data_IF_633017671060
#
_entry.id   IF_633017671060
#
_cell.length_a   1.000
_cell.length_b   1.000
_cell.length_c   1.000
_cell.angle_alpha   90.00
_cell.angle_beta   90.00
_cell.angle_gamma   90.00
#
_symmetry.space_group_name_H-M   'P 1'
#
loop_
_entity.id
_entity.type
_entity.pdbx_description
1 polymer ?
#
# COMPACT_ATOMS: atom_id res chain seq x y z
N UNK A 1 -5.00 6.49 -30.71
CA UNK A 1 -4.54 5.14 -30.06
C UNK A 1 -2.94 5.36 -30.63
N UNK A 2 -1.96 5.49 -29.90
CA UNK A 2 -0.91 5.18 -30.38
C UNK A 2 -0.30 4.16 -29.95
N UNK A 3 -0.73 2.99 -28.64
CA UNK A 3 -0.18 2.18 -28.66
C UNK A 3 -1.47 0.66 -28.74
N UNK A 4 -1.26 -0.24 -28.88
CA UNK A 4 -2.26 -1.29 -29.16
C UNK A 4 -1.57 -2.67 -29.16
N UNK A 5 -2.13 -3.52 -28.07
CA UNK A 5 -2.16 -4.78 -27.98
C UNK A 5 -3.36 -5.92 -28.05
N UNK A 6 -2.75 -6.99 -28.44
CA UNK A 6 -3.86 -7.76 -29.35
C UNK A 6 -3.86 -9.42 -28.50
N UNK A 7 -5.02 -9.71 -27.87
CA UNK A 7 -4.78 -11.12 -27.72
C UNK A 7 -3.87 -11.54 -26.40
N UNK A 8 -3.26 -10.31 -25.63
CA UNK A 8 -2.52 -10.89 -24.45
C UNK A 8 -2.75 -9.92 -23.40
N UNK A 9 -3.74 -10.43 -22.12
CA UNK A 9 -4.25 -10.00 -21.32
C UNK A 9 -2.95 -9.64 -20.31
N UNK A 10 -2.49 -10.44 -20.35
CA UNK A 10 -1.40 -10.91 -19.42
C UNK A 10 -0.01 -9.66 -19.27
N UNK A 11 -0.48 -9.04 -19.87
CA UNK A 11 0.71 -7.72 -20.07
C UNK A 11 -0.02 -6.34 -19.52
N UNK A 12 -1.44 -6.97 -18.40
CA UNK A 12 -1.60 -5.96 -17.70
C UNK A 12 -2.12 -6.50 -16.77
N UNK A 13 -2.44 -5.17 -15.65
CA UNK A 13 -3.53 -5.68 -14.35
C UNK A 13 -4.49 -4.52 -14.29
N UNK A 14 -5.87 -5.54 -14.00
CA UNK A 14 -6.81 -5.00 -14.08
C UNK A 14 -8.30 -4.48 -12.44
N UNK A 15 -7.14 -4.92 -11.87
CA UNK A 15 -7.63 -4.54 -10.16
C UNK A 15 -7.72 -3.37 -9.96
N UNK A 16 -8.73 -2.80 -9.77
CA UNK A 16 -9.15 -1.27 -9.24
C UNK A 16 -9.37 -0.55 -10.65
N UNK A 17 -9.39 -0.91 -11.66
CA UNK A 17 -9.79 -0.45 -13.22
C UNK A 17 -11.18 -0.26 -13.74
N UNK A 18 -11.33 1.33 -13.79
CA UNK A 18 -13.08 1.29 -14.05
C UNK A 18 -13.22 1.17 -15.61
N UNK A 19 -13.95 0.28 -16.22
CA UNK A 19 -15.04 -0.54 -17.05
C UNK A 19 -15.93 0.43 -17.25
N UNK A 20 -16.10 1.16 -18.27
CA UNK A 20 -17.61 1.94 -18.68
C UNK A 20 -17.59 1.76 -19.82
N UNK A 21 -19.21 0.83 -20.15
CA UNK A 21 -19.91 0.45 -21.10
C UNK A 21 -19.92 1.67 -22.29
N UNK A 22 -19.34 1.90 -23.51
CA UNK A 22 -19.38 2.80 -24.80
C UNK A 22 -20.15 2.05 -25.71
N UNK A 23 -20.46 0.80 -26.23
CA UNK A 23 -21.10 0.40 -27.43
C UNK A 23 -20.91 -1.39 -27.64
N UNK A 24 -22.63 -1.67 -28.12
CA UNK A 24 -22.31 -3.12 -28.15
C UNK A 24 -23.82 -3.27 -28.91
N UNK A 25 -22.67 -3.99 -30.74
CA UNK A 25 -23.13 -3.76 -32.14
C UNK A 25 -24.27 -4.77 -32.31
N UNK A 26 -24.26 -6.36 -31.38
CA UNK A 26 -24.62 -7.39 -31.53
C UNK A 26 -23.28 -8.47 -31.44
N UNK A 27 -21.93 -8.16 -31.85
CA UNK A 27 -21.02 -8.73 -32.19
C UNK A 27 -19.77 -8.14 -31.09
N UNK A 28 -19.53 -7.19 -31.13
CA UNK A 28 -18.22 -6.16 -30.76
C UNK A 28 -18.81 -5.50 -29.57
N UNK A 29 -17.90 -6.19 -28.61
CA UNK A 29 -18.79 -5.21 -26.99
C UNK A 29 -17.22 -4.09 -26.68
N UNK A 30 -17.28 -2.96 -27.30
CA UNK A 30 -16.53 -2.01 -26.75
C UNK A 30 -16.50 -1.21 -25.37
N UNK A 31 -15.58 -1.18 -24.21
CA UNK A 31 -15.49 -0.45 -23.32
C UNK A 31 -14.44 0.71 -23.13
N UNK A 32 -14.31 1.45 -22.49
CA UNK A 32 -13.57 2.74 -21.91
C UNK A 32 -13.18 1.99 -20.63
N UNK A 33 -11.77 2.63 -20.20
CA UNK A 33 -11.08 1.99 -19.11
C UNK A 33 -10.15 2.91 -18.54
N UNK A 34 -10.14 3.50 -17.28
CA UNK A 34 -9.61 4.16 -16.55
C UNK A 34 -8.70 3.35 -15.63
N UNK A 35 -7.86 3.66 -14.94
CA UNK A 35 -6.93 3.20 -14.17
C UNK A 35 -6.18 1.72 -14.16
N UNK A 36 -6.26 1.28 -15.92
CA UNK A 36 -5.95 -0.02 -15.93
C UNK A 36 -4.09 0.08 -16.23
N UNK A 37 -3.44 -0.98 -15.74
CA UNK A 37 -2.20 -0.26 -15.21
C UNK A 37 -1.25 -1.88 -16.53
N UNK A 38 -0.36 -1.16 -17.18
CA UNK A 38 0.40 -2.00 -18.02
C UNK A 38 1.78 -2.13 -17.27
N UNK A 39 2.40 -3.69 -17.46
CA UNK A 39 3.52 -4.21 -16.79
C UNK A 39 4.95 -3.78 -17.13
N UNK A 40 6.09 -3.25 -16.40
CA UNK A 40 7.20 -2.66 -17.95
C UNK A 40 8.13 -3.57 -18.13
N UNK A 41 8.05 -5.11 -18.20
CA UNK A 41 8.12 -5.89 -18.76
C UNK A 41 7.77 -6.20 -20.18
N UNK A 42 6.43 -4.88 -20.31
CA UNK A 42 5.91 -4.94 -22.07
C UNK A 42 6.64 -4.36 -23.11
N UNK A 43 6.61 -4.81 -24.29
CA UNK A 43 7.11 -3.63 -25.01
C UNK A 43 6.61 -2.34 -24.98
N UNK A 44 5.60 -2.27 -24.92
CA UNK A 44 4.60 -0.67 -25.15
C UNK A 44 5.26 0.39 -24.00
N UNK A 45 5.48 -0.41 -22.94
CA UNK A 45 5.94 0.06 -21.74
C UNK A 45 6.87 0.01 -21.45
N UNK A 46 8.22 1.94 -21.81
CA UNK A 46 9.50 1.68 -21.76
C UNK A 46 10.10 2.35 -20.59
N UNK A 47 9.21 2.76 -19.41
CA UNK A 47 9.45 2.79 -18.19
C UNK A 47 9.73 1.51 -17.42
N UNK A 48 10.85 1.87 -16.38
CA UNK A 48 11.38 1.28 -15.33
C UNK A 48 10.07 0.38 -14.31
N UNK A 49 8.91 1.03 -14.16
CA UNK A 49 8.09 0.86 -13.62
C UNK A 49 6.85 0.38 -14.50
N UNK A 50 5.99 -0.45 -13.47
CA UNK A 50 4.67 -0.61 -14.72
C UNK A 50 3.83 0.59 -13.90
N UNK A 51 2.98 1.12 -15.32
CA UNK A 51 2.19 2.48 -15.46
C UNK A 51 0.92 2.34 -14.95
N UNK A 52 0.35 3.61 -15.16
CA UNK A 52 -1.49 3.75 -15.13
C UNK A 52 -1.09 4.28 -16.45
N UNK A 53 -2.17 3.19 -17.22
CA UNK A 53 -2.85 4.35 -18.84
C UNK A 53 -3.51 5.28 -18.30
N UNK A 54 -3.92 6.59 -18.51
CA UNK A 54 -4.58 7.40 -18.58
C UNK A 54 -6.05 7.02 -18.94
N UNK A 55 -6.08 6.52 -20.14
CA UNK A 55 -7.85 5.85 -20.57
C UNK A 55 -7.48 4.65 -21.94
N UNK A 56 -8.42 4.29 -21.92
CA UNK A 56 -7.61 2.83 -23.00
C UNK A 56 -9.01 2.78 -23.49
N UNK A 57 -8.94 2.04 -24.18
CA UNK A 57 -10.29 1.56 -25.31
C UNK A 57 -9.94 -0.24 -25.12
N UNK A 58 -11.11 -0.94 -24.83
CA UNK A 58 -11.05 -2.00 -25.00
C UNK A 58 -11.87 -3.22 -25.68
N UNK A 59 -11.65 -3.71 -26.67
CA UNK A 59 -12.84 -3.93 -27.44
C UNK A 59 -12.95 -5.37 -27.48
N UNK A 60 -13.69 -6.22 -27.18
CA UNK A 60 -13.87 -7.47 -27.33
C UNK A 60 -14.67 -7.99 -28.33
N UNK A 61 -14.16 -8.24 -29.70
CA UNK A 61 -15.02 -9.17 -30.94
C UNK A 61 -15.06 -10.27 -30.45
N UNK A 62 -15.92 -10.69 -31.39
CA UNK A 62 -17.28 -11.39 -31.35
C UNK A 62 -17.73 -12.11 -29.61
N UNK A 63 -18.05 -11.08 -28.81
CA UNK A 63 -17.87 -11.07 -27.58
C UNK A 63 -19.89 -12.05 -27.77
N UNK A 64 -19.26 -13.24 -26.55
CA UNK A 64 -20.58 -14.10 -26.48
C UNK A 64 -20.46 -14.66 -25.23
N UNK A 65 -21.32 -15.83 -24.85
CA UNK A 65 -21.53 -16.35 -23.82
C UNK A 65 -21.80 -15.99 -22.31
N UNK A 66 -22.39 -14.62 -22.59
CA UNK A 66 -22.82 -13.82 -21.43
C UNK A 66 -22.95 -14.09 -20.53
N UNK A 67 -22.99 -14.33 -19.10
CA UNK A 67 -24.00 -14.40 -17.44
C UNK A 67 -23.62 -13.18 -16.66
N UNK A 68 -24.49 -12.80 -15.96
CA UNK A 68 -24.01 -11.70 -14.94
C UNK A 68 -25.03 -12.21 -13.58
N UNK A 69 -23.99 -12.72 -12.45
CA UNK A 69 -24.65 -13.28 -11.49
C UNK A 69 -24.71 -12.17 -10.37
N UNK A 70 -25.49 -12.03 -9.69
CA UNK A 70 -25.65 -10.60 -8.33
C UNK A 70 -24.81 -11.79 -7.34
N UNK A 71 -24.18 -11.04 -6.69
CA UNK A 71 -23.71 -11.49 -5.09
C UNK A 71 -25.00 -11.85 -3.96
N UNK A 72 -24.75 -12.87 -3.70
CA UNK A 72 -25.49 -13.09 -2.64
C UNK A 72 -25.08 -12.46 -1.24
N UNK A 73 -26.73 -12.45 -0.20
CA UNK A 73 -26.13 -12.52 1.01
C UNK A 73 -25.13 -13.61 1.66
N UNK A 74 -24.43 -13.25 2.82
CA UNK A 74 -23.83 -14.48 3.36
C UNK A 74 -24.13 -14.16 4.82
N UNK A 75 -24.43 -15.02 5.61
CA UNK A 75 -24.47 -15.08 7.23
C UNK A 75 -24.01 -15.98 8.14
N UNK A 76 -23.00 -15.51 9.02
CA UNK A 76 -22.47 -16.30 9.43
C UNK A 76 -23.24 -17.15 11.11
N UNK A 77 -23.51 -18.33 10.35
CA UNK A 77 -24.02 -19.50 11.66
C UNK A 77 -24.02 -19.41 13.00
N UNK A 78 -24.50 -20.25 13.66
CA UNK A 78 -23.74 -20.30 15.73
C UNK A 78 -22.44 -21.05 15.70
N UNK A 79 -22.16 -21.84 14.65
CA UNK A 79 -20.98 -22.66 14.47
C UNK A 79 -19.74 -21.84 14.25
N UNK A 80 -20.24 -20.96 13.48
CA UNK A 80 -19.04 -19.65 12.70
C UNK A 80 -18.81 -19.97 10.71
N UNK A 81 -19.65 -20.58 10.65
CA UNK A 81 -19.47 -21.24 9.13
C UNK A 81 -20.69 -20.21 8.31
N UNK A 82 -19.60 -19.35 7.53
CA UNK A 82 -20.53 -18.45 6.48
C UNK A 82 -21.56 -19.60 5.60
N UNK A 83 -22.60 -18.67 5.38
CA UNK A 83 -23.38 -19.61 5.00
C UNK A 83 -24.46 -18.93 3.48
N UNK A 84 -24.87 -18.99 2.52
CA UNK A 84 -25.63 -18.28 1.26
C UNK A 84 -26.85 -18.09 1.94
N UNK A 85 -27.13 -17.00 1.80
CA UNK A 85 -28.84 -16.62 2.20
C UNK A 85 -29.85 -15.94 1.06
N UNK A 86 -30.91 -16.31 1.30
CA UNK A 86 -31.58 -15.85 -0.25
C UNK A 86 -31.20 -16.61 -1.90
N UNK A 87 -31.74 -15.62 -2.87
CA UNK A 87 -31.69 -16.96 -3.97
C UNK A 87 -30.91 -16.18 -5.00
N UNK A 88 -30.03 -17.18 -5.32
CA UNK A 88 -28.69 -17.09 -6.66
C UNK A 88 -29.54 -16.43 -7.69
N UNK A 89 -29.17 -15.50 -8.54
CA UNK A 89 -30.06 -14.59 -9.40
C UNK A 89 -28.76 -14.69 -10.33
N UNK A 90 -29.00 -15.22 -11.74
CA UNK A 90 -28.35 -15.03 -13.02
C UNK A 90 -28.86 -14.87 -14.39
N UNK A 91 -28.05 -13.94 -14.72
CA UNK A 91 -29.13 -13.19 -15.98
C UNK A 91 -28.04 -14.22 -17.27
N UNK A 92 -28.45 -14.41 -18.28
CA UNK A 92 -27.68 -14.94 -19.42
C UNK A 92 -27.82 -14.47 -20.66
N UNK A 93 -27.10 -14.51 -21.40
CA UNK A 93 -27.47 -13.87 -22.88
C UNK A 93 -28.06 -12.49 -23.31
N UNK A 94 -29.18 -11.67 -23.77
CA UNK A 94 -29.70 -10.95 -23.58
C UNK A 94 -30.18 -9.76 -22.61
N UNK A 95 -30.46 -10.68 -21.43
CA UNK A 95 -30.85 -10.15 -19.68
C UNK A 95 -29.04 -9.66 -19.46
N UNK A 96 -28.45 -10.38 -19.62
CA UNK A 96 -26.90 -10.32 -19.15
C UNK A 96 -26.54 -8.94 -19.68
N UNK A 97 -26.38 -8.83 -21.22
CA UNK A 97 -25.86 -7.56 -21.77
C UNK A 97 -26.93 -6.30 -21.35
N UNK A 98 -27.87 -6.32 -21.14
CA UNK A 98 -28.96 -5.42 -20.43
C UNK A 98 -28.88 -5.02 -18.96
N UNK A 99 -28.20 -5.63 -18.35
CA UNK A 99 -27.64 -5.81 -17.06
C UNK A 99 -26.05 -5.01 -16.87
N UNK A 100 -25.10 -5.36 -17.78
CA UNK A 100 -24.06 -5.03 -18.21
C UNK A 100 -24.26 -3.07 -18.85
N UNK A 101 -25.02 -3.08 -19.25
CA UNK A 101 -25.07 -1.84 -20.00
C UNK A 101 -26.09 -0.83 -18.94
N UNK A 102 -26.97 -1.13 -17.49
CA UNK A 102 -27.23 -0.82 -16.71
C UNK A 102 -26.20 -0.41 -15.85
N UNK A 103 -25.21 -0.68 -15.72
CA UNK A 103 -24.30 -1.22 -14.25
C UNK A 103 -23.82 0.79 -15.35
N UNK A 104 -23.32 0.52 -16.59
CA UNK A 104 -23.10 1.97 -16.95
C UNK A 104 -21.43 2.06 -16.61
N UNK A 105 -20.97 2.04 -15.64
CA UNK A 105 -19.76 2.03 -15.30
C UNK A 105 -19.55 0.82 -14.21
N UNK A 106 -18.43 0.08 -14.37
CA UNK A 106 -18.17 -0.63 -12.83
C UNK A 106 -16.82 -1.10 -12.74
N UNK A 107 -15.72 -1.21 -11.27
CA UNK A 107 -14.94 -0.98 -11.02
C UNK A 107 -14.46 -2.60 -10.94
N UNK A 108 -13.49 -3.29 -11.68
CA UNK A 108 -12.96 -4.46 -11.79
C UNK A 108 -11.88 -4.92 -10.15
N UNK A 109 -12.37 -5.59 -9.58
CA UNK A 109 -11.85 -6.07 -8.91
C UNK A 109 -10.75 -7.79 -9.16
N UNK A 110 -11.35 -8.31 -9.91
CA UNK A 110 -10.58 -9.61 -10.66
C UNK A 110 -11.14 -9.50 -12.09
N UNK A 111 -10.56 -9.76 -12.69
CA UNK A 111 -10.46 -10.13 -14.45
C UNK A 111 -9.73 -11.26 -14.78
N UNK A 112 -10.03 -12.63 -14.83
CA UNK A 112 -9.00 -13.57 -15.23
C UNK A 112 -10.10 -14.79 -16.03
N UNK A 113 -9.35 -15.91 -16.20
CA UNK A 113 -10.10 -17.27 -16.73
C UNK A 113 -10.34 -18.07 -15.75
N UNK A 114 -11.31 -19.11 -16.00
CA UNK A 114 -11.24 -20.65 -15.44
C UNK A 114 -11.87 -21.74 -16.41
N UNK A 115 -12.30 -22.73 -15.35
CA UNK A 115 -13.25 -23.83 -16.46
C UNK A 115 -13.89 -23.03 -17.59
N UNK A 116 -14.74 -22.14 -16.99
CA UNK A 116 -16.12 -21.77 -17.28
C UNK A 116 -16.01 -20.53 -18.00
N UNK A 117 -14.34 -20.09 -19.06
CA UNK A 117 -14.41 -18.88 -19.90
C UNK A 117 -13.85 -17.76 -19.27
N UNK A 118 -13.67 -17.01 -19.36
CA UNK A 118 -13.41 -15.41 -18.65
C UNK A 118 -14.41 -14.85 -17.49
N UNK A 119 -14.09 -14.05 -16.52
CA UNK A 119 -14.61 -13.65 -15.68
C UNK A 119 -14.38 -12.44 -15.10
N UNK A 120 -15.46 -11.30 -15.03
CA UNK A 120 -14.85 -10.00 -14.31
C UNK A 120 -15.60 -10.36 -12.88
N UNK A 121 -15.27 -10.30 -11.67
CA UNK A 121 -15.41 -9.48 -10.34
C UNK A 121 -15.70 -8.54 -10.54
N UNK A 122 -16.44 -7.33 -10.01
CA UNK A 122 -16.75 -6.38 -9.98
C UNK A 122 -17.74 -5.48 -9.00
N UNK A 123 -17.81 -4.40 -8.83
CA UNK A 123 -18.55 -3.55 -8.15
C UNK A 123 -19.17 -2.07 -8.89
N UNK A 124 -20.12 -1.99 -8.85
CA UNK A 124 -21.34 -0.83 -9.62
C UNK A 124 -22.51 -0.69 -9.04
N UNK A 125 -23.59 -0.26 -9.72
CA UNK A 125 -24.82 0.02 -9.16
C UNK A 125 -24.92 -1.52 -8.04
N UNK A 126 -24.79 -2.61 -8.72
CA UNK A 126 -25.06 -3.44 -8.30
C UNK A 126 -23.62 -3.78 -6.79
N UNK A 127 -23.86 -4.10 -5.81
CA UNK A 127 -22.57 -3.77 -5.27
C UNK A 127 -21.21 -4.68 -5.02
N UNK A 128 -21.83 -5.70 -6.00
CA UNK A 128 -20.48 -6.99 -6.26
C UNK A 128 -21.58 -7.66 -7.19
N UNK A 129 -20.80 -8.09 -8.13
CA UNK A 129 -21.55 -8.84 -9.04
C UNK A 129 -20.46 -10.06 -9.96
N UNK A 130 -20.71 -10.61 -10.81
CA UNK A 130 -20.00 -11.59 -11.74
C UNK A 130 -20.09 -11.80 -12.71
N UNK A 131 -19.40 -10.95 -13.79
CA UNK A 131 -19.33 -11.12 -15.45
C UNK A 131 -19.17 -12.32 -15.87
N UNK A 132 -19.18 -13.19 -16.83
CA UNK A 132 -18.80 -14.26 -17.02
C UNK A 132 -19.60 -14.57 -18.90
N UNK A 133 -17.87 -14.72 -19.76
CA UNK A 133 -18.33 -14.52 -20.82
C UNK A 133 -17.40 -14.82 -21.86
N UNK A 134 -17.35 -15.03 -23.15
CA UNK A 134 -16.25 -15.35 -24.48
C UNK A 134 -16.18 -14.45 -25.03
N UNK A 135 -15.05 -14.48 -25.95
CA UNK A 135 -14.66 -13.36 -26.68
C UNK A 135 -13.86 -14.44 -27.76
N UNK A 136 -13.85 -13.98 -29.03
CA UNK A 136 -12.00 -14.31 -30.09
C UNK A 136 -11.54 -13.78 -30.07
N UNK A 137 -11.35 -12.57 -30.02
CA UNK A 137 -10.24 -11.42 -30.15
C UNK A 137 -10.78 -10.19 -28.82
N UNK A 138 -9.59 -9.95 -28.64
CA UNK A 138 -9.12 -8.63 -27.66
C UNK A 138 -8.31 -7.85 -28.47
N UNK A 139 -8.81 -6.86 -28.43
CA UNK A 139 -7.80 -5.26 -28.38
C UNK A 139 -8.43 -4.43 -27.73
N UNK A 140 -6.65 -3.34 -26.81
CA UNK A 140 -6.88 -2.74 -25.74
C UNK A 140 -5.36 -1.82 -26.48
N UNK A 141 -6.27 -0.42 -26.48
CA UNK A 141 -5.87 0.70 -27.54
C UNK A 141 -5.95 2.02 -26.46
N UNK A 142 -4.66 2.08 -26.12
CA UNK A 142 -4.21 3.85 -25.37
C UNK A 142 -3.29 5.09 -26.70
N UNK A 143 -3.39 5.43 -25.90
CA UNK A 143 -2.43 6.86 -26.65
C UNK A 143 -1.54 7.61 -25.58
N UNK A 144 -1.67 7.10 -24.30
CA UNK A 144 -0.96 8.19 -22.99
C UNK A 144 -0.47 7.39 -21.75
N UNK A 145 -0.06 7.22 -20.71
CA UNK A 145 0.75 6.71 -19.44
C UNK A 145 0.08 7.85 -18.80
N UNK A 146 -0.10 8.01 -17.59
CA UNK A 146 -0.64 8.94 -16.34
C UNK A 146 0.57 8.86 -15.47
N UNK A 147 0.87 7.51 -14.67
CA UNK A 147 1.42 7.72 -13.56
C UNK A 147 2.04 6.39 -13.76
N UNK A 148 3.03 6.21 -12.50
CA UNK A 148 3.19 4.91 -12.12
C UNK A 148 2.47 4.21 -11.57
N UNK A 149 1.94 2.60 -11.65
CA UNK A 149 1.24 2.15 -10.83
C UNK A 149 0.97 1.99 -9.82
N UNK A 150 -0.45 2.35 -9.05
CA UNK A 150 -0.63 2.50 -7.80
C UNK A 150 0.08 1.85 -6.55
N UNK A 151 0.16 0.36 -7.25
CA UNK A 151 1.02 -0.66 -6.26
C UNK A 151 2.79 -0.64 -6.24
N UNK A 152 3.34 0.60 -7.19
CA UNK A 152 4.79 0.60 -7.46
C UNK A 152 4.81 1.98 -6.94
N UNK A 153 3.63 2.80 -6.34
CA UNK A 153 3.72 3.54 -5.04
C UNK A 153 3.94 3.25 -3.42
N UNK A 154 3.99 1.95 -3.20
CA UNK A 154 3.75 1.72 -1.88
C UNK A 154 4.74 0.39 -1.70
N UNK A 155 5.92 0.82 -0.93
CA UNK A 155 6.82 0.17 -0.20
C UNK A 155 6.47 -0.73 0.59
N UNK A 156 6.52 -1.85 1.34
CA UNK A 156 6.34 -2.50 2.53
C UNK A 156 7.96 -2.72 3.12
N UNK A 157 7.93 -3.09 4.12
CA UNK A 157 8.97 -3.35 4.96
C UNK A 157 8.67 -4.35 6.53
N UNK A 158 9.32 -4.76 6.38
CA UNK A 158 9.63 -5.54 7.75
C UNK A 158 10.61 -5.61 8.59
N UNK A 159 10.67 -4.86 9.72
CA UNK A 159 11.59 -5.00 10.70
C UNK A 159 11.09 -5.57 11.87
N UNK A 160 12.53 -6.17 12.54
CA UNK A 160 12.47 -6.59 13.92
C UNK A 160 12.86 -5.69 14.86
N UNK A 161 12.05 -5.26 15.81
CA UNK A 161 12.70 -4.51 17.15
C UNK A 161 12.79 -5.09 18.65
N UNK A 162 13.75 -4.38 18.89
CA UNK A 162 14.07 -5.09 20.30
C UNK A 162 13.06 -3.75 21.55
N UNK A 163 12.24 -4.40 22.28
CA UNK A 163 11.34 -3.64 23.23
C UNK A 163 11.39 -4.63 24.64
N UNK A 164 11.62 -3.25 25.54
CA UNK A 164 11.52 -3.90 26.95
C UNK A 164 10.08 -4.18 27.38
N UNK A 165 10.17 -4.94 28.06
CA UNK A 165 8.68 -5.75 28.46
C UNK A 165 8.35 -6.25 29.61
N UNK A 166 7.68 -6.42 30.51
CA UNK A 166 7.42 -7.04 32.37
C UNK A 166 8.35 -8.25 32.10
N UNK A 167 8.41 -8.91 30.85
CA UNK A 167 9.24 -10.14 30.85
C UNK A 167 10.57 -10.06 30.42
N UNK A 168 11.20 -8.80 30.22
CA UNK A 168 12.26 -8.64 29.65
C UNK A 168 12.38 -8.11 27.98
N UNK A 169 13.21 -8.08 27.74
CA UNK A 169 13.56 -7.51 26.53
C UNK A 169 13.25 -8.93 25.07
N UNK A 170 12.16 -8.11 24.64
CA UNK A 170 11.75 -9.04 23.33
C UNK A 170 11.69 -8.58 21.59
N UNK A 171 12.05 -9.46 20.91
CA UNK A 171 11.56 -9.27 19.76
C UNK A 171 10.37 -9.02 19.19
N UNK A 172 9.76 -7.16 18.47
CA UNK A 172 8.63 -7.41 18.21
C UNK A 172 8.73 -7.17 16.70
N UNK A 173 7.71 -7.31 15.91
CA UNK A 173 7.69 -7.63 14.43
C UNK A 173 7.01 -5.97 13.77
N UNK A 174 7.61 -5.08 13.66
CA UNK A 174 6.93 -4.06 12.74
C UNK A 174 6.28 -3.78 11.53
N UNK A 175 5.47 -3.95 10.93
CA UNK A 175 5.34 -3.59 9.85
C UNK A 175 4.88 -1.99 9.22
N UNK A 176 6.36 -1.85 8.19
CA UNK A 176 5.62 -0.54 7.55
C UNK A 176 5.14 -0.47 6.42
N UNK A 177 4.58 0.44 6.15
CA UNK A 177 3.89 0.92 4.68
C UNK A 177 4.75 2.25 4.12
N UNK A 178 4.90 2.52 3.09
CA UNK A 178 5.59 4.14 2.79
C UNK A 178 4.82 3.97 1.14
N UNK A 179 4.06 5.14 1.21
CA UNK A 179 3.57 5.85 -0.07
C UNK A 179 4.38 6.35 -0.14
N UNK A 180 4.79 6.62 -2.27
CA UNK A 180 5.79 7.72 -2.38
C UNK A 180 5.05 8.45 -3.28
N UNK A 181 4.10 9.64 -3.23
CA UNK A 181 3.22 10.69 -3.63
C UNK A 181 3.42 11.61 -3.14
N UNK A 182 3.47 12.97 -3.79
CA UNK A 182 3.76 14.17 -3.19
C UNK A 182 4.00 14.56 -1.71
N UNK A 183 2.74 13.77 -1.30
CA UNK A 183 2.74 13.79 0.20
C UNK A 183 2.74 11.90 1.19
N UNK A 184 4.59 12.13 1.72
CA UNK A 184 4.30 10.82 2.07
C UNK A 184 4.01 10.08 2.85
N UNK A 185 2.92 9.59 3.05
CA UNK A 185 2.39 8.81 4.18
C UNK A 185 2.89 7.38 4.60
N UNK A 186 2.78 7.62 5.48
CA UNK A 186 3.97 6.52 6.36
C UNK A 186 2.58 5.60 7.53
N UNK A 187 2.81 4.28 7.53
CA UNK A 187 1.74 3.51 8.69
C UNK A 187 3.14 2.40 9.13
N UNK A 188 3.10 2.48 10.62
CA UNK A 188 3.77 1.45 11.51
C UNK A 188 2.71 0.78 12.04
N UNK A 189 3.01 -0.87 11.75
CA UNK A 189 2.01 -1.45 12.88
C UNK A 189 2.86 -2.80 13.27
N UNK A 190 2.07 -2.59 14.37
CA UNK A 190 2.58 -4.60 14.83
C UNK A 190 1.58 -5.09 15.91
N UNK A 191 1.62 -6.14 16.28
CA UNK A 191 1.26 -7.48 17.04
C UNK A 191 1.78 -7.37 18.25
N UNK A 192 1.06 -7.47 19.51
CA UNK A 192 1.61 -7.38 20.43
C UNK A 192 0.59 -7.86 21.29
N UNK A 193 0.97 -9.48 21.95
CA UNK A 193 -0.46 -10.36 22.70
C UNK A 193 -1.51 -10.12 22.15
N UNK A 194 -1.58 -10.75 20.95
CA UNK A 194 -2.94 -10.76 20.04
C UNK A 194 -3.93 -9.82 19.73
N UNK A 195 -3.16 -8.43 20.18
CA UNK A 195 -3.85 -6.63 19.54
C UNK A 195 -3.07 -6.24 18.55
N UNK A 196 -3.57 -5.47 17.68
CA UNK A 196 -2.86 -4.80 16.44
C UNK A 196 -2.71 -3.39 17.44
N UNK A 197 -1.66 -2.78 16.97
CA UNK A 197 -0.97 -2.02 17.26
C UNK A 197 -0.92 -0.94 15.85
N UNK A 198 -1.27 0.27 15.27
CA UNK A 198 -0.83 1.00 13.90
C UNK A 198 -0.97 2.44 14.02
N UNK A 199 0.19 3.33 13.90
CA UNK A 199 0.54 4.11 14.16
C UNK A 199 0.10 4.82 12.14
N UNK A 200 0.64 6.09 12.36
CA UNK A 200 0.37 6.99 10.89
C UNK A 200 1.07 8.68 10.81
N UNK A 201 1.65 8.71 9.85
CA UNK A 201 2.19 10.07 9.47
C UNK A 201 2.02 10.78 8.33
N UNK A 202 1.51 11.66 8.09
CA UNK A 202 1.55 12.34 6.53
C UNK A 202 2.47 13.70 6.36
N UNK A 203 3.59 13.31 6.82
CA UNK A 203 4.39 14.64 6.27
C UNK A 203 6.19 14.12 6.79
N UNK A 204 5.65 12.81 5.86
CA UNK A 204 7.47 12.53 5.96
C UNK A 204 8.23 12.13 6.94
N UNK A 205 7.51 12.54 8.00
CA UNK A 205 8.21 12.47 9.84
C UNK A 205 7.85 10.92 10.09
N UNK A 206 8.97 9.85 9.75
CA UNK A 206 8.81 8.38 10.16
C UNK A 206 8.76 8.19 11.53
N UNK A 207 9.40 9.41 12.26
CA UNK A 207 10.08 8.93 13.89
C UNK A 207 8.47 9.93 14.53
N UNK A 208 7.41 10.40 14.02
CA UNK A 208 6.12 10.81 14.31
C UNK A 208 5.22 9.41 14.59
N UNK A 209 5.44 8.79 13.06
CA UNK A 209 4.30 7.86 13.71
C UNK A 209 5.25 6.10 14.54
N UNK A 210 6.83 6.77 14.38
CA UNK A 210 6.80 5.20 15.58
C UNK A 210 6.92 6.28 17.11
N UNK A 211 6.82 7.20 17.33
CA UNK A 211 6.45 7.89 18.65
C UNK A 211 4.84 7.70 18.97
N UNK A 212 4.21 7.98 17.49
CA UNK A 212 2.90 7.31 18.19
C UNK A 212 2.33 6.31 18.43
N UNK A 213 3.07 5.07 17.69
CA UNK A 213 2.73 3.50 18.17
C UNK A 213 3.66 3.44 19.51
N UNK A 214 4.87 4.11 19.61
CA UNK A 214 5.23 4.34 21.44
C UNK A 214 4.19 4.29 22.37
N UNK A 215 3.90 5.33 21.81
CA UNK A 215 2.49 6.15 22.86
C UNK A 215 1.76 4.90 23.48
N UNK A 216 0.80 4.56 22.06
CA UNK A 216 0.11 3.22 22.03
C UNK A 216 0.63 2.01 23.08
N UNK A 217 1.27 1.78 23.49
CA UNK A 217 2.15 0.59 23.95
C UNK A 217 2.85 0.98 25.60
N UNK A 218 3.65 2.49 25.25
CA UNK A 218 3.65 2.81 27.02
C UNK A 218 3.16 2.44 28.09
N UNK A 219 1.32 2.84 28.06
CA UNK A 219 0.74 2.20 28.66
C UNK A 219 0.46 0.80 29.29
N UNK A 220 1.58 -0.02 28.49
CA UNK A 220 1.29 -1.76 28.40
C UNK A 220 2.96 -2.07 28.97
N UNK A 221 3.66 -0.54 29.33
CA UNK A 221 4.97 -1.21 29.67
C UNK A 221 5.88 -1.76 29.24
N UNK A 222 5.60 -1.15 27.75
CA UNK A 222 6.38 -1.62 26.72
C UNK A 222 6.97 -0.35 25.62
N UNK A 223 8.09 -0.59 25.91
CA UNK A 223 9.26 0.39 25.58
C UNK A 223 10.10 -0.04 24.43
N UNK A 224 10.09 0.63 22.86
CA UNK A 224 11.06 -0.01 22.42
C UNK A 224 12.77 0.92 22.93
N UNK A 225 13.24 -0.73 22.09
CA UNK A 225 15.12 -0.22 22.44
C UNK A 225 15.90 0.00 21.08
N UNK A 226 16.06 1.08 20.70
CA UNK A 226 16.50 0.83 19.37
C UNK A 226 17.15 2.53 18.65
N UNK A 227 17.89 2.86 17.86
CA UNK A 227 18.83 3.75 17.98
C UNK A 227 17.87 5.03 17.05
N UNK A 228 16.82 4.74 16.85
CA UNK A 228 16.10 5.22 16.46
C UNK A 228 14.85 6.48 18.23
N UNK A 229 14.91 5.80 19.14
CA UNK A 229 14.21 5.97 20.45
C UNK A 229 15.40 5.86 21.21
N UNK A 230 16.83 6.15 20.69
CA UNK A 230 18.42 6.60 21.49
C UNK A 230 18.06 8.03 21.70
N UNK A 231 18.93 8.33 22.89
CA UNK A 231 19.27 9.82 22.73
C UNK A 231 20.46 10.14 22.40
N UNK A 232 21.25 9.46 21.37
CA UNK A 232 22.09 9.05 20.95
C UNK A 232 22.41 9.09 19.54
N UNK A 233 21.06 8.49 19.22
CA UNK A 233 20.41 8.47 17.94
C UNK A 233 20.13 9.62 17.13
N UNK A 234 20.27 10.11 16.15
CA UNK A 234 20.59 11.25 15.42
C UNK A 234 20.46 11.46 13.96
N UNK A 235 19.12 12.46 13.27
CA UNK A 235 19.41 12.29 12.37
C UNK A 235 20.44 13.49 11.28
N UNK A 236 20.53 13.41 10.33
CA UNK A 236 21.24 14.10 9.24
C UNK A 236 20.99 15.77 8.91
N UNK A 237 21.69 16.70 9.55
CA UNK A 237 21.29 18.20 9.01
C UNK A 237 21.18 18.33 7.45
N UNK A 238 21.86 17.90 6.73
CA UNK A 238 21.66 18.03 4.91
C UNK A 238 20.56 17.09 4.30
N UNK A 239 19.69 15.66 5.17
CA UNK A 239 19.15 15.27 4.64
C UNK A 239 19.56 13.88 5.15
N UNK A 240 17.89 12.16 5.18
CA UNK A 240 18.51 11.55 5.16
C UNK A 240 17.86 10.79 4.52
N UNK A 241 18.57 9.33 4.39
CA UNK A 241 17.58 8.18 3.63
C UNK A 241 16.41 7.66 4.12
N UNK A 242 15.99 6.70 4.10
CA UNK A 242 15.07 5.86 4.67
C UNK A 242 15.87 5.01 5.49
N UNK A 243 15.27 4.31 6.87
CA UNK A 243 16.20 3.21 7.64
C UNK A 243 17.78 4.14 8.33
N UNK A 244 18.10 5.41 8.14
CA UNK A 244 19.22 5.87 8.11
C UNK A 244 19.45 6.79 9.91
N UNK A 245 20.62 6.76 10.31
CA UNK A 245 20.41 7.55 11.90
C UNK A 245 21.74 7.37 11.49
N UNK A 246 22.50 8.36 12.31
CA UNK A 246 23.35 8.31 12.93
C UNK A 246 23.56 8.49 14.74
N UNK A 247 24.59 7.25 15.47
CA UNK A 247 24.94 6.79 16.76
C UNK A 247 26.10 8.19 17.04
N UNK A 248 25.96 8.83 17.72
CA UNK A 248 26.70 9.60 18.29
C UNK A 248 27.49 9.69 20.02
N UNK A 249 27.02 8.88 20.39
CA UNK A 249 26.96 8.50 22.04
C UNK A 249 28.50 8.39 22.57
N UNK A 250 29.89 8.66 21.90
CA UNK A 250 31.01 9.42 22.16
C UNK A 250 31.50 10.81 22.22
N UNK A 251 29.72 11.49 21.66
CA UNK A 251 30.14 12.48 20.85
C UNK A 251 29.46 13.56 21.65
N UNK A 252 29.58 14.69 22.21
CA UNK A 252 29.41 16.06 22.66
C UNK A 252 28.10 16.65 21.63
N UNK A 253 27.01 16.58 21.30
CA UNK A 253 26.08 17.13 20.77
C UNK A 253 25.36 18.46 21.30
N UNK A 254 25.66 19.67 21.06
CA UNK A 254 24.87 20.79 21.71
C UNK A 254 23.76 21.36 20.93
N UNK A 255 24.18 21.37 19.78
CA UNK A 255 23.41 22.21 18.29
C UNK A 255 23.39 21.12 17.36
N UNK A 256 21.95 21.60 16.36
CA UNK A 256 22.29 21.32 14.84
C UNK A 256 23.62 20.92 14.06
N UNK A 257 24.26 22.04 14.00
CA UNK A 257 25.66 22.34 13.62
C UNK A 257 26.86 20.94 13.40
N UNK A 258 26.44 20.74 14.99
CA UNK A 258 27.52 19.38 15.58
C UNK A 258 27.55 18.50 14.63
N UNK A 259 26.69 18.09 14.34
CA UNK A 259 26.44 16.90 13.73
C UNK A 259 27.26 17.00 11.91
N UNK A 260 27.36 18.56 11.70
CA UNK A 260 27.46 18.12 10.31
C UNK A 260 28.98 17.17 9.40
N UNK A 261 29.89 17.06 10.31
CA UNK A 261 31.10 16.91 10.56
C UNK A 261 31.06 15.48 10.45
N UNK A 262 30.08 15.02 11.81
CA UNK A 262 29.96 13.42 11.59
C UNK A 262 29.08 12.30 10.83
N UNK A 263 28.20 13.38 9.92
CA UNK A 263 27.23 12.93 8.70
C UNK A 263 27.93 12.99 7.36
N UNK A 264 28.53 14.01 7.59
CA UNK A 264 29.01 14.51 5.85
C UNK A 264 30.34 14.05 5.54
N UNK A 265 31.49 13.54 6.67
CA UNK A 265 32.81 12.71 6.45
C UNK A 265 32.54 11.39 6.49
N UNK A 266 32.99 11.26 5.39
CA UNK A 266 32.94 9.91 4.66
C UNK A 266 33.31 8.80 5.19
N UNK A 267 34.30 8.88 6.39
CA UNK A 267 35.16 8.27 7.50
C UNK A 267 34.22 7.66 8.96
N UNK A 268 33.75 9.22 9.24
CA UNK A 268 33.08 9.12 10.83
C UNK A 268 31.35 8.81 9.83
N UNK A 269 30.89 9.35 8.42
CA UNK A 269 29.70 8.88 8.45
C UNK A 269 29.11 6.98 8.57
N UNK A 270 30.52 6.62 7.78
CA UNK A 270 30.57 4.83 7.81
C UNK A 270 30.50 4.42 9.11
N UNK A 271 30.77 5.08 9.95
CA UNK A 271 31.29 4.55 11.36
C UNK A 271 29.88 4.60 12.21
N UNK A 272 29.26 5.68 12.22
CA UNK A 272 27.97 5.63 12.81
C UNK A 272 27.08 5.74 12.28
N UNK A 273 26.97 4.92 10.91
CA UNK A 273 25.79 4.94 10.33
C UNK A 273 24.85 3.70 10.59
N UNK A 274 24.03 3.96 11.09
CA UNK A 274 22.99 3.06 11.37
C UNK A 274 21.53 2.86 11.10
N UNK A 275 20.86 1.64 11.63
CA UNK A 275 19.56 1.52 11.49
C UNK A 275 18.35 1.93 11.87
N UNK A 276 17.18 2.25 11.77
CA UNK A 276 16.45 2.92 12.66
C UNK A 276 15.78 1.89 14.10
N UNK A 277 16.06 0.34 13.98
CA UNK A 277 15.93 -0.15 14.72
C UNK A 277 16.70 -1.49 15.59
N UNK A 278 18.30 -0.52 15.08
CA UNK A 278 19.42 -1.70 15.38
C UNK A 278 19.35 -1.67 16.94
N UNK A 279 19.61 -2.64 17.58
CA UNK A 279 19.60 -2.68 19.27
C UNK A 279 20.95 -2.29 19.77
N UNK A 280 21.26 -1.64 20.92
CA UNK A 280 22.40 -0.97 21.43
C UNK A 280 22.46 -1.47 22.69
N UNK A 281 23.22 -2.14 23.54
CA UNK A 281 23.30 -2.27 24.93
C UNK A 281 23.87 -0.95 25.62
N UNK A 282 24.12 -0.11 25.17
CA UNK A 282 24.60 1.65 25.08
C UNK A 282 22.86 2.28 25.19
N UNK A 283 22.23 1.55 24.74
CA UNK A 283 20.66 2.23 24.76
C UNK A 283 20.60 3.53 25.90
N UNK A 284 19.85 4.36 25.68
CA UNK A 284 19.58 5.89 26.63
C UNK A 284 18.64 6.46 26.16
N UNK A 285 17.41 6.21 26.44
CA UNK A 285 16.34 7.39 26.62
C UNK A 285 15.98 8.59 26.32
N UNK A 286 16.10 9.20 25.65
CA UNK A 286 15.97 10.79 25.03
C UNK A 286 15.21 11.42 26.79
N UNK A 287 16.18 12.36 26.91
CA UNK A 287 14.97 13.74 27.86
C UNK A 287 16.20 14.65 27.49
N UNK A 288 14.97 15.96 28.27
CA UNK A 288 14.69 17.36 27.83
C UNK A 288 16.57 18.03 28.05
N UNK A 289 17.38 16.99 29.03
CA UNK A 289 18.64 17.68 28.97
C UNK A 289 19.78 17.60 28.16
N UNK A 290 19.27 16.49 27.31
CA UNK A 290 20.10 16.24 26.09
C UNK A 290 19.58 16.78 25.02
N UNK A 291 20.83 17.40 24.02
CA UNK A 291 20.38 17.64 22.53
C UNK A 291 20.30 16.19 22.03
N UNK A 292 18.87 16.37 20.75
CA UNK A 292 18.92 15.40 19.99
C UNK A 292 18.50 15.85 18.83
N UNK A 293 19.18 15.82 17.68
CA UNK A 293 18.64 16.30 16.20
C UNK A 293 17.68 15.08 15.80
N UNK A 294 16.37 14.60 16.73
CA UNK A 294 15.68 13.47 16.37
C UNK A 294 14.25 14.14 16.82
N UNK A 295 13.49 14.44 16.68
CA UNK A 295 12.20 15.09 16.98
C UNK A 295 11.65 13.58 17.73
N UNK A 296 11.34 12.66 17.84
CA UNK A 296 10.49 11.43 18.22
C UNK A 296 10.39 11.78 19.89
N UNK A 297 11.52 12.16 20.74
CA UNK A 297 11.26 12.58 22.34
C UNK A 297 10.45 13.68 22.00
N UNK A 298 10.69 14.53 21.78
CA UNK A 298 9.66 15.76 21.98
C UNK A 298 8.19 15.67 21.51
N UNK A 299 8.08 14.98 19.83
CA UNK A 299 6.96 14.17 19.48
C UNK A 299 5.91 13.29 20.76
N UNK A 300 6.95 12.62 21.18
CA UNK A 300 5.97 11.43 22.44
C UNK A 300 5.49 11.70 23.37
N UNK A 301 6.28 13.41 23.56
CA UNK A 301 5.89 13.97 24.96
C UNK A 301 4.94 15.25 24.93
N UNK A 302 4.70 15.48 23.89
CA UNK A 302 3.85 17.01 23.19
C UNK A 302 2.72 16.51 23.20
N UNK A 303 2.24 15.41 22.82
CA UNK A 303 0.89 14.68 22.69
C UNK A 303 0.23 14.43 24.66
N UNK A 304 1.29 14.52 25.62
CA UNK A 304 0.86 13.42 27.03
C UNK A 304 -0.44 14.63 28.05
N UNK A 305 -0.53 16.28 27.11
CA UNK A 305 -1.38 17.17 27.47
C UNK A 305 -2.83 16.86 27.39
N UNK A 306 -3.39 15.73 26.60
CA UNK A 306 -4.53 15.54 26.19
C UNK A 306 -5.12 14.32 26.48
N UNK A 307 -4.88 13.73 27.53
CA UNK A 307 -5.63 13.09 28.64
C UNK A 307 -5.99 13.29 29.24
N UNK A 308 -7.17 13.21 29.69
CA UNK A 308 -7.87 13.43 31.29
C UNK A 308 -7.52 12.56 32.49
#
# INVERSE_FOLDING_TARGET
MKYSVRNDLSLFEFHDSRFSFVSFDGKDLIVSVSALNIHKNTPQNTSQYDMEIESAKITFGNFHSVSFEQEQSWETGEDGVFRPVGQRIIYSGQDALNKIKLQNSFTVLDFSTDDQGYFIDAVGIEPFFVLRFDFDEIIIEWDEYKQKAWYELKRYYQFSVKADTAEGIKDLCLHISIFEEEAKEITISCTYNNKNYSAYSDEDNFEYAFADLQRQLLPKGIIFKCCLSCRYGNFCPSGNAFNEIFCTKDVLIKQKSDLYFYTEDEHERKQRLRSYFEFCEDHSEPNAAAFTYNDFFYYLNSHRKEQP
#
